data_IF_945398214905
#
_entry.id   IF_945398214905
#
_cell.length_a   1.000
_cell.length_b   1.000
_cell.length_c   1.000
_cell.angle_alpha   90.00
_cell.angle_beta   90.00
_cell.angle_gamma   90.00
#
_symmetry.space_group_name_H-M   'P 1'
#
loop_
_entity.id
_entity.type
_entity.pdbx_description
1 polymer ?
#
# COMPACT_ATOMS: atom_id res chain seq x y z
N UNK A 1 -43.11 31.69 -15.07
CA UNK A 1 -42.43 31.57 -16.16
C UNK A 1 -43.48 32.01 -17.36
N UNK A 2 -44.44 31.21 -17.91
CA UNK A 2 -45.49 31.98 -19.02
C UNK A 2 -46.17 33.60 -18.94
N UNK A 3 -45.78 34.12 -17.72
CA UNK A 3 -46.00 36.04 -17.89
C UNK A 3 -44.52 36.34 -18.25
N UNK A 4 -43.29 35.80 -17.69
CA UNK A 4 -42.16 36.37 -18.59
C UNK A 4 -41.81 35.78 -19.83
N UNK A 5 -42.71 34.91 -20.17
CA UNK A 5 -42.38 34.50 -21.89
C UNK A 5 -43.61 35.32 -22.73
N UNK A 6 -44.60 35.77 -21.68
CA UNK A 6 -45.21 37.03 -22.59
C UNK A 6 -44.93 38.12 -22.60
N UNK A 7 -44.17 38.34 -22.17
CA UNK A 7 -43.69 39.96 -21.56
C UNK A 7 -42.52 40.30 -22.66
N UNK A 8 -41.87 38.65 -22.95
CA UNK A 8 -40.55 38.77 -23.68
C UNK A 8 -41.31 38.58 -25.35
N UNK A 9 -42.36 38.06 -25.50
CA UNK A 9 -43.17 38.20 -26.39
C UNK A 9 -43.58 39.50 -27.08
N UNK A 10 -43.94 39.96 -25.95
CA UNK A 10 -44.76 41.44 -26.40
C UNK A 10 -43.46 42.41 -26.56
N UNK A 11 -42.64 42.40 -25.93
CA UNK A 11 -41.49 43.29 -26.02
C UNK A 11 -40.67 42.69 -27.51
N UNK A 12 -40.65 42.01 -27.87
CA UNK A 12 -40.53 41.25 -29.32
C UNK A 12 -40.89 41.72 -30.29
N UNK A 13 -42.39 41.52 -30.40
CA UNK A 13 -43.84 42.28 -31.31
C UNK A 13 -43.47 43.39 -31.40
N UNK A 14 -43.15 44.40 -30.29
CA UNK A 14 -43.13 45.44 -30.59
C UNK A 14 -41.92 45.66 -30.99
N UNK A 15 -40.54 45.55 -30.78
CA UNK A 15 -39.33 45.80 -31.71
C UNK A 15 -39.34 45.37 -32.84
N UNK A 16 -40.34 44.30 -33.40
CA UNK A 16 -40.50 44.04 -34.67
C UNK A 16 -41.26 44.64 -35.45
N UNK A 17 -42.75 45.43 -34.60
CA UNK A 17 -43.26 46.49 -35.24
C UNK A 17 -42.52 47.52 -35.89
N UNK A 18 -41.36 47.96 -34.21
CA UNK A 18 -40.80 48.98 -34.85
C UNK A 18 -39.62 49.10 -36.18
N UNK A 19 -39.37 47.91 -36.20
CA UNK A 19 -37.71 47.66 -37.13
C UNK A 19 -38.79 47.29 -38.79
N UNK A 20 -39.95 46.88 -38.49
CA UNK A 20 -40.88 46.44 -39.68
C UNK A 20 -41.54 48.12 -40.19
N UNK A 21 -41.49 49.32 -39.52
CA UNK A 21 -42.22 50.72 -39.62
C UNK A 21 -40.64 51.64 -40.20
N UNK A 22 -39.54 50.72 -39.84
CA UNK A 22 -38.21 51.77 -40.02
C UNK A 22 -37.90 50.96 -41.65
N UNK A 23 -38.20 50.05 -41.47
CA UNK A 23 -37.46 49.09 -42.74
C UNK A 23 -38.90 49.48 -44.07
N UNK A 24 -40.45 49.39 -43.77
CA UNK A 24 -41.31 50.43 -44.31
C UNK A 24 -41.30 51.76 -44.83
N UNK A 25 -40.36 52.71 -43.97
CA UNK A 25 -40.04 54.42 -44.54
C UNK A 25 -38.93 54.25 -45.02
N UNK A 26 -37.68 53.21 -45.18
CA UNK A 26 -36.96 52.66 -45.95
C UNK A 26 -37.00 52.03 -47.26
N UNK A 27 -38.22 51.66 -47.52
CA UNK A 27 -38.88 50.93 -48.80
C UNK A 27 -39.28 52.17 -49.84
N UNK A 28 -38.98 53.12 -49.25
CA UNK A 28 -39.98 54.61 -50.40
C UNK A 28 -39.15 54.57 -51.27
N UNK A 29 -37.84 54.27 -51.56
CA UNK A 29 -36.50 54.90 -51.82
C UNK A 29 -36.00 54.29 -52.87
N UNK A 30 -35.96 54.63 -54.58
CA UNK A 30 -35.30 53.59 -55.60
C UNK A 30 -34.32 52.79 -55.38
N UNK A 31 -33.79 52.62 -54.40
CA UNK A 31 -32.62 51.61 -53.77
C UNK A 31 -33.11 50.14 -53.62
N UNK A 32 -34.35 50.38 -53.18
CA UNK A 32 -35.29 48.94 -52.78
C UNK A 32 -35.08 48.07 -53.14
N UNK A 33 -35.16 48.01 -54.43
CA UNK A 33 -35.13 46.89 -55.10
C UNK A 33 -33.63 45.74 -55.51
N UNK A 34 -32.54 46.94 -55.05
CA UNK A 34 -31.64 45.96 -55.10
C UNK A 34 -31.30 45.35 -53.60
N UNK A 35 -31.94 46.26 -52.44
CA UNK A 35 -31.68 45.52 -51.18
C UNK A 35 -32.28 44.10 -51.07
N UNK A 36 -33.64 44.05 -51.72
CA UNK A 36 -34.77 42.91 -51.55
C UNK A 36 -33.52 41.51 -52.42
N UNK A 37 -32.59 42.01 -53.54
CA UNK A 37 -32.44 41.37 -53.85
C UNK A 37 -31.15 40.69 -53.24
N UNK A 38 -30.35 41.13 -52.76
CA UNK A 38 -29.13 40.88 -51.79
C UNK A 38 -29.88 40.10 -50.24
N UNK A 39 -31.03 40.39 -49.51
CA UNK A 39 -31.78 39.64 -48.73
C UNK A 39 -32.03 38.22 -49.36
N UNK A 40 -32.35 37.85 -50.61
CA UNK A 40 -32.60 36.89 -51.20
C UNK A 40 -31.25 35.68 -51.48
N UNK A 41 -30.32 36.40 -51.90
CA UNK A 41 -29.27 35.93 -52.22
C UNK A 41 -28.66 35.36 -50.49
N UNK A 42 -28.68 36.03 -49.57
CA UNK A 42 -28.29 35.64 -48.15
C UNK A 42 -29.16 34.44 -47.85
N UNK A 43 -30.57 34.36 -48.25
CA UNK A 43 -31.37 33.66 -47.74
C UNK A 43 -31.19 32.23 -48.46
N UNK A 44 -30.63 32.34 -49.37
CA UNK A 44 -30.56 31.17 -50.27
C UNK A 44 -29.54 30.69 -49.78
N UNK A 45 -28.40 31.02 -49.78
CA UNK A 45 -26.86 31.29 -49.21
C UNK A 45 -27.00 30.59 -47.54
N UNK A 46 -27.61 30.90 -46.67
CA UNK A 46 -28.11 30.08 -45.93
C UNK A 46 -28.79 28.98 -45.74
N UNK A 47 -29.82 28.84 -46.27
CA UNK A 47 -30.61 27.31 -46.89
C UNK A 47 -29.34 26.19 -47.30
N UNK A 48 -28.36 26.91 -48.19
CA UNK A 48 -27.18 26.05 -48.80
C UNK A 48 -26.52 25.56 -47.45
N UNK A 49 -25.64 26.33 -47.15
CA UNK A 49 -25.14 25.93 -45.39
C UNK A 49 -26.03 25.08 -44.49
N UNK A 50 -27.00 25.18 -44.61
CA UNK A 50 -27.80 24.49 -43.64
C UNK A 50 -28.23 23.18 -44.21
N UNK A 51 -28.19 22.89 -45.62
CA UNK A 51 -28.34 21.93 -46.67
C UNK A 51 -27.41 20.77 -46.62
N UNK A 52 -26.28 21.43 -46.64
CA UNK A 52 -24.85 20.95 -46.29
C UNK A 52 -24.09 20.24 -44.96
N UNK A 53 -24.55 21.02 -43.91
CA UNK A 53 -24.43 20.70 -42.91
C UNK A 53 -25.12 19.65 -42.18
N UNK A 54 -26.57 19.51 -42.87
CA UNK A 54 -27.45 18.43 -42.60
C UNK A 54 -27.34 17.22 -43.18
N UNK A 55 -26.94 17.28 -44.37
CA UNK A 55 -25.85 16.34 -45.40
C UNK A 55 -24.64 15.34 -44.67
N UNK A 56 -23.93 16.12 -44.08
CA UNK A 56 -22.53 16.27 -43.22
C UNK A 56 -22.89 15.38 -42.06
N UNK A 57 -24.54 15.56 -41.29
CA UNK A 57 -24.57 14.78 -40.51
C UNK A 57 -25.07 13.38 -40.34
N UNK A 58 -26.03 13.31 -41.72
CA UNK A 58 -26.48 12.29 -42.19
C UNK A 58 -25.18 11.14 -42.65
N UNK A 59 -24.33 11.81 -43.52
CA UNK A 59 -23.50 10.67 -44.02
C UNK A 59 -22.76 10.57 -42.41
N UNK A 60 -22.33 10.89 -41.57
CA UNK A 60 -21.58 10.46 -39.92
C UNK A 60 -22.50 9.45 -39.31
N UNK A 61 -24.49 9.94 -39.25
CA UNK A 61 -24.90 9.04 -39.06
C UNK A 61 -24.69 7.89 -39.50
N UNK A 62 -25.49 7.90 -40.77
CA UNK A 62 -24.94 6.55 -41.54
C UNK A 62 -23.63 5.26 -41.23
N UNK A 63 -22.57 6.39 -41.50
CA UNK A 63 -21.52 5.59 -41.21
C UNK A 63 -21.63 5.20 -39.95
N UNK A 64 -21.80 5.57 -38.59
CA UNK A 64 -22.01 5.07 -37.20
C UNK A 64 -23.07 4.29 -37.34
N UNK A 65 -23.73 4.28 -38.14
CA UNK A 65 -24.88 3.03 -38.08
C UNK A 65 -24.54 1.67 -38.70
N UNK A 66 -23.97 2.02 -39.92
CA UNK A 66 -23.49 0.66 -40.51
C UNK A 66 -22.11 -0.09 -40.03
N UNK A 67 -21.40 1.00 -39.18
CA UNK A 67 -19.66 0.36 -38.80
C UNK A 67 -19.98 -0.05 -37.20
N UNK A 68 -20.68 0.16 -36.45
CA UNK A 68 -21.18 0.41 -35.01
C UNK A 68 -21.18 -1.56 -34.54
N UNK A 69 -22.11 -2.03 -35.32
CA UNK A 69 -21.47 -3.57 -35.02
C UNK A 69 -20.39 -4.22 -35.41
N UNK A 70 -19.46 -3.53 -36.16
CA UNK A 70 -17.85 -4.05 -36.47
C UNK A 70 -17.03 -3.45 -36.02
N UNK A 71 -17.25 -2.43 -35.42
CA UNK A 71 -16.59 -1.68 -33.98
C UNK A 71 -16.94 -2.20 -32.65
N UNK A 72 -18.14 -2.41 -32.70
CA UNK A 72 -18.36 -3.80 -30.78
C UNK A 72 -17.67 -4.97 -30.70
N UNK A 73 -17.77 -5.61 -32.31
CA UNK A 73 -17.01 -7.00 -32.55
C UNK A 73 -15.62 -7.19 -32.44
N UNK A 74 -15.55 -5.35 -32.93
CA UNK A 74 -13.36 -5.59 -32.35
C UNK A 74 -12.92 -5.25 -30.96
N UNK A 75 -14.08 -4.20 -30.36
CA UNK A 75 -13.94 -3.91 -29.09
C UNK A 75 -14.40 -5.30 -28.04
N UNK A 76 -15.01 -6.05 -28.41
CA UNK A 76 -15.36 -7.20 -27.27
C UNK A 76 -14.01 -8.22 -27.69
N UNK A 77 -13.28 -8.26 -28.96
CA UNK A 77 -12.53 -9.50 -29.32
C UNK A 77 -11.44 -8.64 -28.36
N UNK A 78 -10.72 -7.59 -28.34
CA UNK A 78 -9.95 -6.85 -27.67
C UNK A 78 -9.57 -7.21 -26.35
N UNK A 79 -10.92 -6.77 -25.58
CA UNK A 79 -11.91 -7.09 -24.32
C UNK A 79 -11.10 -8.33 -23.86
N UNK A 80 -11.53 -9.37 -24.67
CA UNK A 80 -11.65 -10.90 -24.58
C UNK A 80 -10.09 -11.34 -23.98
N UNK A 81 -9.23 -10.96 -25.22
CA UNK A 81 -7.71 -10.90 -25.31
C UNK A 81 -6.86 -10.72 -24.36
N UNK A 82 -7.35 -9.34 -23.18
CA UNK A 82 -6.99 -8.70 -22.11
C UNK A 82 -7.08 -9.48 -21.13
N UNK A 83 -8.50 -9.91 -21.03
CA UNK A 83 -9.02 -10.68 -19.81
C UNK A 83 -8.06 -11.98 -19.87
N UNK A 84 -8.02 -12.82 -20.90
CA UNK A 84 -7.46 -13.98 -20.98
C UNK A 84 -5.84 -13.58 -20.50
N UNK A 85 -4.75 -12.67 -21.01
CA UNK A 85 -3.54 -12.69 -20.77
C UNK A 85 -3.73 -12.15 -19.12
N UNK A 86 -4.82 -11.59 -18.62
CA UNK A 86 -5.01 -11.23 -16.92
C UNK A 86 -4.87 -12.42 -16.15
N UNK A 87 -6.14 -13.29 -17.21
CA UNK A 87 -6.48 -14.50 -15.80
C UNK A 87 -5.00 -15.11 -15.92
N UNK A 88 -4.09 -15.45 -16.43
CA UNK A 88 -3.36 -16.40 -16.99
C UNK A 88 -2.22 -15.51 -15.95
N UNK A 89 -1.95 -14.38 -15.81
CA UNK A 89 -1.36 -13.58 -14.52
C UNK A 89 -1.57 -13.88 -13.32
N UNK A 90 -2.79 -14.09 -13.04
CA UNK A 90 -3.64 -14.46 -11.88
C UNK A 90 -3.22 -15.63 -11.42
N UNK A 91 -3.71 -16.58 -12.50
CA UNK A 91 -3.22 -18.29 -11.95
C UNK A 91 -2.10 -18.50 -11.86
N UNK A 92 -0.68 -17.56 -12.42
CA UNK A 92 0.68 -17.96 -12.12
C UNK A 92 0.69 -17.23 -10.65
N UNK A 93 0.17 -16.48 -10.13
CA UNK A 93 0.39 -16.04 -9.35
C UNK A 93 -0.57 -16.49 -7.74
N UNK A 94 -1.49 -17.04 -8.51
CA UNK A 94 -2.04 -18.05 -7.54
C UNK A 94 -1.62 -19.10 -7.19
N UNK A 95 -1.02 -20.18 -8.10
CA UNK A 95 -0.25 -20.75 -7.93
C UNK A 95 0.98 -20.41 -7.32
N UNK A 96 1.45 -19.66 -6.97
CA UNK A 96 3.09 -18.93 -6.61
C UNK A 96 2.58 -19.27 -5.00
N UNK A 97 1.58 -18.36 -5.01
CA UNK A 97 1.10 -18.00 -3.41
C UNK A 97 0.58 -19.22 -2.63
N UNK A 98 -0.48 -20.53 -3.21
CA UNK A 98 -0.37 -21.68 -2.77
C UNK A 98 0.79 -22.47 -1.85
N UNK A 99 2.23 -22.40 -3.29
CA UNK A 99 3.15 -23.29 -2.87
C UNK A 99 3.90 -22.73 -1.85
N UNK A 100 3.50 -21.18 -1.79
CA UNK A 100 4.11 -20.55 -0.37
C UNK A 100 3.75 -20.38 0.61
N UNK A 101 2.59 -20.50 0.85
CA UNK A 101 1.37 -20.98 1.81
C UNK A 101 1.56 -22.45 2.60
N UNK A 102 1.96 -23.70 1.55
CA UNK A 102 2.59 -24.70 1.88
C UNK A 102 3.77 -25.00 2.32
N UNK A 103 4.70 -24.32 1.50
CA UNK A 103 5.99 -24.50 2.27
C UNK A 103 5.55 -23.73 3.63
N UNK A 104 5.03 -22.59 3.89
CA UNK A 104 4.58 -21.72 5.16
C UNK A 104 3.97 -22.97 6.33
N UNK A 105 3.42 -23.66 6.07
CA UNK A 105 2.21 -24.55 6.61
C UNK A 105 3.72 -25.67 7.06
N UNK A 106 4.19 -26.32 5.89
CA UNK A 106 5.19 -27.33 6.26
C UNK A 106 6.50 -26.30 7.44
N UNK A 107 6.39 -25.27 7.45
CA UNK A 107 7.61 -24.65 8.69
C UNK A 107 7.03 -24.50 9.58
N UNK A 108 5.74 -23.87 9.83
CA UNK A 108 5.14 -23.78 10.84
C UNK A 108 5.61 -24.38 12.32
N UNK A 109 4.97 -25.87 12.13
CA UNK A 109 5.60 -26.78 13.65
C UNK A 109 6.64 -26.72 13.87
N UNK A 110 7.45 -26.87 12.94
CA UNK A 110 9.14 -26.46 13.21
C UNK A 110 9.44 -24.74 13.67
N UNK A 111 8.99 -23.69 12.80
CA UNK A 111 8.87 -22.57 13.80
C UNK A 111 8.13 -22.36 15.15
N UNK A 112 7.31 -23.37 15.62
CA UNK A 112 6.32 -23.04 17.12
C UNK A 112 7.48 -23.84 18.14
N UNK A 113 8.01 -24.69 17.47
CA UNK A 113 9.15 -25.48 18.36
C UNK A 113 10.15 -24.68 19.12
N UNK A 114 10.79 -23.89 17.46
CA UNK A 114 11.86 -23.09 18.06
C UNK A 114 11.80 -21.97 18.94
N UNK A 115 9.82 -21.34 18.69
CA UNK A 115 9.66 -20.37 19.23
C UNK A 115 9.47 -20.59 20.84
N UNK A 116 9.27 -21.92 21.43
CA UNK A 116 8.76 -22.31 22.73
C UNK A 116 10.08 -22.64 23.07
N UNK A 117 11.43 -23.39 22.73
CA UNK A 117 12.34 -23.22 23.17
C UNK A 117 13.13 -21.51 23.09
N UNK A 118 13.36 -21.30 22.43
CA UNK A 118 14.24 -19.48 22.21
C UNK A 118 12.85 -19.09 23.85
N UNK A 119 11.80 -19.17 23.57
CA UNK A 119 10.51 -18.56 24.84
C UNK A 119 11.19 -19.04 26.32
N UNK A 120 11.60 -19.75 26.42
CA UNK A 120 11.86 -20.68 27.74
C UNK A 120 13.12 -20.12 28.02
N UNK A 121 14.14 -20.20 27.20
CA UNK A 121 15.23 -18.75 27.31
C UNK A 121 15.03 -17.68 27.56
N UNK A 122 14.13 -17.08 26.82
CA UNK A 122 14.36 -15.72 27.15
C UNK A 122 13.49 -15.76 28.55
N UNK A 123 12.30 -16.60 29.16
CA UNK A 123 11.68 -16.48 30.48
C UNK A 123 12.85 -16.58 31.17
N UNK A 124 14.31 -17.42 31.73
CA UNK A 124 15.01 -17.79 32.41
C UNK A 124 16.16 -16.39 32.41
N UNK A 125 16.52 -15.66 31.22
CA UNK A 125 17.02 -14.28 31.21
C UNK A 125 16.25 -13.60 32.29
N UNK A 126 15.08 -13.13 31.58
CA UNK A 126 13.80 -11.86 32.15
C UNK A 126 13.52 -12.68 33.61
N UNK A 127 13.91 -13.82 34.35
CA UNK A 127 13.45 -14.19 35.60
C UNK A 127 14.96 -13.84 36.30
N UNK A 128 15.85 -13.19 35.83
CA UNK A 128 16.36 -12.84 36.79
C UNK A 128 16.61 -11.54 37.18
N UNK A 129 16.76 -11.17 38.54
CA UNK A 129 16.49 -10.61 38.94
C UNK A 129 17.37 -9.06 38.89
N UNK A 130 18.49 -9.14 38.68
CA UNK A 130 19.38 -8.47 38.22
C UNK A 130 18.98 -7.92 36.99
N UNK A 131 18.68 -8.47 36.20
CA UNK A 131 18.18 -7.75 35.13
C UNK A 131 17.10 -7.16 34.88
N UNK A 132 15.97 -7.83 35.38
CA UNK A 132 14.73 -7.52 35.68
C UNK A 132 14.62 -5.83 36.14
N UNK A 133 15.63 -5.49 37.43
CA UNK A 133 15.68 -4.72 38.09
C UNK A 133 16.36 -3.14 36.87
N UNK A 134 17.22 -3.53 35.95
CA UNK A 134 17.85 -2.81 34.97
C UNK A 134 17.40 -2.46 34.11
N UNK A 135 16.64 -3.42 33.70
CA UNK A 135 15.03 -2.83 32.57
C UNK A 135 13.88 -2.56 32.72
N UNK A 136 13.44 -2.48 34.33
CA UNK A 136 12.42 -1.98 34.58
C UNK A 136 11.16 -3.22 34.01
N UNK A 137 11.30 -4.53 33.85
CA UNK A 137 10.32 -5.15 32.94
C UNK A 137 9.99 -6.35 34.53
N UNK A 138 8.53 -6.90 34.37
CA UNK A 138 8.26 -7.71 35.76
C UNK A 138 8.65 -8.74 35.40
N UNK A 139 8.99 -9.72 36.45
CA UNK A 139 9.85 -10.85 36.26
C UNK A 139 8.63 -11.94 35.69
N UNK A 140 8.55 -13.00 35.08
CA UNK A 140 7.57 -13.68 34.19
C UNK A 140 7.27 -15.09 34.97
N UNK A 141 6.20 -14.84 35.51
CA UNK A 141 5.86 -16.13 36.58
C UNK A 141 5.95 -17.45 35.38
N UNK A 142 5.40 -17.46 34.53
CA UNK A 142 5.46 -18.41 33.52
C UNK A 142 5.75 -17.85 31.83
N UNK A 143 5.69 -19.01 31.24
CA UNK A 143 6.50 -18.64 29.86
C UNK A 143 4.79 -18.23 28.97
N UNK A 144 3.72 -18.40 29.36
CA UNK A 144 2.80 -17.87 28.70
C UNK A 144 2.48 -15.74 28.78
N UNK A 145 3.43 -15.67 29.75
CA UNK A 145 3.39 -14.23 30.41
C UNK A 145 4.32 -13.43 29.45
N UNK A 146 5.86 -13.91 28.73
CA UNK A 146 6.09 -13.57 27.97
C UNK A 146 5.76 -13.84 26.03
N UNK A 147 5.14 -14.90 26.03
CA UNK A 147 4.83 -15.17 24.48
C UNK A 147 3.51 -14.26 24.16
N UNK A 148 3.00 -13.56 23.01
CA UNK A 148 1.77 -13.53 22.48
C UNK A 148 0.81 -14.55 22.71
N UNK A 149 -0.20 -14.06 23.06
CA UNK A 149 -1.35 -15.16 22.97
C UNK A 149 -1.74 -15.67 21.32
N UNK A 150 -1.50 -14.74 20.36
CA UNK A 150 -1.94 -14.82 19.22
C UNK A 150 -0.97 -15.40 18.01
N UNK A 151 -1.15 -16.54 17.76
CA UNK A 151 0.00 -17.45 16.74
C UNK A 151 0.52 -16.60 15.74
N UNK A 152 -0.55 -15.68 14.75
CA UNK A 152 -0.48 -15.42 13.52
C UNK A 152 0.51 -14.34 13.99
N UNK A 153 0.66 -13.44 15.32
CA UNK A 153 1.47 -12.42 15.56
C UNK A 153 2.87 -12.72 15.81
N UNK A 154 3.06 -13.86 16.51
CA UNK A 154 4.25 -14.32 17.42
C UNK A 154 5.32 -15.31 16.39
N UNK A 155 5.44 -14.96 15.19
CA UNK A 155 6.39 -15.80 14.29
C UNK A 155 6.23 -15.40 12.64
N UNK A 156 7.25 -14.87 12.15
CA UNK A 156 7.46 -14.37 10.63
C UNK A 156 8.74 -15.68 10.10
N UNK A 157 8.40 -16.39 9.12
CA UNK A 157 9.50 -17.04 8.48
C UNK A 157 10.11 -16.08 7.78
N UNK A 158 11.45 -15.84 7.42
CA UNK A 158 12.10 -14.78 6.70
C UNK A 158 11.96 -15.11 5.54
N UNK A 159 11.49 -14.38 3.90
CA UNK A 159 11.33 -14.63 2.87
C UNK A 159 12.06 -15.52 2.54
N UNK A 160 13.70 -15.65 2.32
CA UNK A 160 14.68 -16.35 2.25
C UNK A 160 14.63 -17.68 3.09
N UNK A 161 14.04 -18.16 3.98
CA UNK A 161 14.19 -19.23 4.47
C UNK A 161 15.09 -19.68 5.48
N UNK A 162 16.06 -18.73 5.75
CA UNK A 162 16.83 -18.80 6.50
C UNK A 162 16.67 -18.72 7.95
N UNK A 163 15.55 -18.16 8.71
CA UNK A 163 15.67 -17.52 9.59
C UNK A 163 13.60 -17.54 10.21
N UNK A 164 13.97 -17.61 11.51
CA UNK A 164 12.65 -16.91 12.07
C UNK A 164 12.71 -15.53 12.63
N UNK A 165 11.96 -14.78 12.51
CA UNK A 165 11.60 -13.82 13.07
C UNK A 165 10.24 -14.05 14.62
N UNK A 166 10.94 -13.84 15.77
CA UNK A 166 9.93 -14.90 16.74
C UNK A 166 9.24 -13.15 17.81
N UNK A 167 8.53 -12.90 17.86
CA UNK A 167 7.72 -11.76 19.08
C UNK A 167 7.44 -12.16 19.92
N UNK A 168 7.75 -11.87 20.99
CA UNK A 168 7.79 -11.29 22.28
C UNK A 168 7.23 -10.53 23.09
N UNK A 169 5.80 -10.75 24.15
CA UNK A 169 5.79 -9.30 25.13
C UNK A 169 6.21 -9.39 26.35
N UNK A 170 6.72 -8.31 27.19
CA UNK A 170 7.31 -8.85 28.86
C UNK A 170 6.56 -7.38 29.25
N UNK A 171 5.73 -7.70 30.41
CA UNK A 171 4.62 -6.50 31.32
C UNK A 171 6.21 -5.73 32.00
N UNK A 172 5.38 -4.62 32.17
CA UNK A 172 6.29 -3.36 32.67
C UNK A 172 5.67 -3.37 34.07
N UNK A 173 6.83 -3.24 34.79
CA UNK A 173 6.76 -3.12 36.16
C UNK A 173 5.73 -1.81 36.75
N UNK A 174 5.77 -0.65 35.58
CA UNK A 174 5.67 0.39 35.95
C UNK A 174 4.31 0.73 34.42
N UNK A 175 3.19 2.05 34.57
CA UNK A 175 2.59 1.87 33.80
C UNK A 175 2.91 2.94 33.06
N UNK A 176 3.98 3.32 33.24
CA UNK A 176 4.84 4.94 32.58
C UNK A 176 4.99 4.46 31.08
N UNK A 177 5.23 5.50 30.43
CA UNK A 177 5.95 5.10 29.27
C UNK A 177 6.98 5.37 29.22
N UNK A 178 7.98 4.25 28.53
CA UNK A 178 9.16 4.61 28.10
C UNK A 178 10.09 5.75 27.46
N UNK A 179 10.50 6.41 27.79
CA UNK A 179 11.37 7.16 27.00
C UNK A 179 12.48 6.39 26.12
N UNK A 180 12.66 6.94 24.82
CA UNK A 180 13.58 6.16 23.47
C UNK A 180 14.66 5.66 24.05
N UNK A 181 15.20 6.12 25.23
CA UNK A 181 16.52 6.13 25.45
C UNK A 181 16.65 4.61 26.18
N UNK A 182 15.30 4.87 27.43
CA UNK A 182 15.11 3.32 28.07
C UNK A 182 14.43 2.50 27.16
N UNK A 183 14.40 2.06 25.97
CA UNK A 183 13.85 1.32 25.01
C UNK A 183 15.52 0.78 24.39
N UNK A 184 16.11 1.35 23.89
CA UNK A 184 17.63 1.19 23.60
C UNK A 184 18.38 0.54 24.84
N UNK A 185 18.32 1.25 25.89
CA UNK A 185 18.85 0.47 27.20
C UNK A 185 18.38 -1.34 27.11
N UNK A 186 17.15 -1.03 27.40
CA UNK A 186 16.35 -1.98 27.42
C UNK A 186 17.13 -3.19 26.11
N UNK A 187 17.40 -3.00 24.79
CA UNK A 187 17.38 -3.23 24.23
C UNK A 187 18.85 -4.57 24.27
N UNK A 188 19.95 -3.54 24.46
CA UNK A 188 21.28 -3.64 24.75
C UNK A 188 21.52 -4.46 25.65
N UNK A 189 20.89 -4.34 27.12
CA UNK A 189 20.83 -5.03 27.86
C UNK A 189 20.60 -6.86 27.90
N UNK A 190 19.19 -6.54 27.03
CA UNK A 190 18.97 -7.81 27.21
C UNK A 190 19.46 -8.92 25.58
N UNK A 191 20.15 -8.07 24.95
CA UNK A 191 21.40 -8.63 23.98
C UNK A 191 22.21 -9.04 24.78
N UNK A 192 22.79 -8.39 25.44
CA UNK A 192 23.93 -8.56 26.59
C UNK A 192 23.92 -9.81 26.96
N UNK A 193 22.85 -9.79 27.98
CA UNK A 193 22.43 -11.35 28.38
C UNK A 193 21.95 -12.40 27.46
N UNK A 194 21.57 -12.41 26.55
CA UNK A 194 21.22 -13.38 25.53
C UNK A 194 22.81 -13.64 25.14
N UNK A 195 23.66 -13.00 24.52
CA UNK A 195 24.97 -13.16 24.31
C UNK A 195 25.71 -14.17 25.43
N UNK A 196 25.74 -13.62 26.20
CA UNK A 196 26.61 -14.28 27.85
C UNK A 196 25.81 -15.57 27.94
N UNK A 197 24.25 -15.95 28.27
CA UNK A 197 23.78 -16.92 28.35
C UNK A 197 23.91 -17.64 27.35
N UNK A 198 24.00 -17.87 25.84
CA UNK A 198 23.98 -18.82 24.94
C UNK A 198 25.52 -18.97 24.94
N UNK A 199 26.75 -18.05 25.44
CA UNK A 199 28.31 -18.39 25.16
C UNK A 199 27.99 -19.81 26.62
N UNK A 200 27.61 -19.36 28.20
CA UNK A 200 27.65 -20.12 28.90
C UNK A 200 26.96 -21.61 28.86
N UNK A 201 25.99 -21.78 28.50
CA UNK A 201 24.69 -22.87 28.43
C UNK A 201 24.42 -23.16 27.17
N UNK A 202 24.26 -22.21 26.22
CA UNK A 202 23.58 -22.34 24.65
C UNK A 202 22.11 -22.30 24.86
N UNK A 203 21.69 -23.23 24.07
CA UNK A 203 20.15 -22.73 24.07
C UNK A 203 19.60 -24.77 24.49
N UNK A 204 18.78 -25.11 25.59
CA UNK A 204 18.89 -26.58 25.20
C UNK A 204 17.73 -26.89 24.45
N UNK A 205 17.94 -28.29 24.02
CA UNK A 205 17.28 -28.69 22.75
C UNK A 205 17.14 -27.81 21.21
N UNK A 206 17.96 -26.84 21.14
CA UNK A 206 18.42 -26.11 19.64
C UNK A 206 19.89 -25.80 19.97
N UNK A 207 21.14 -25.56 20.68
CA UNK A 207 22.38 -24.91 20.06
C UNK A 207 23.10 -25.63 21.47
N UNK A 208 24.84 -26.03 21.58
CA UNK A 208 25.15 -26.02 22.41
C UNK A 208 26.04 -24.66 22.80
N UNK A 209 26.93 -24.46 23.95
CA UNK A 209 27.17 -23.03 24.12
C UNK A 209 28.20 -22.63 22.89
N UNK A 210 27.76 -21.36 22.11
CA UNK A 210 28.75 -20.87 21.51
C UNK A 210 28.78 -19.08 21.10
N UNK A 211 30.05 -18.78 20.46
CA UNK A 211 30.42 -17.40 21.02
C UNK A 211 29.49 -16.54 19.47
N UNK A 212 29.06 -17.53 18.89
CA UNK A 212 28.25 -16.57 17.99
C UNK A 212 26.79 -15.95 17.94
N UNK A 213 26.48 -15.19 17.25
CA UNK A 213 25.19 -14.26 17.39
C UNK A 213 24.17 -14.93 16.39
N UNK A 214 23.66 -15.75 16.84
CA UNK A 214 22.55 -16.75 15.80
C UNK A 214 21.24 -16.23 16.36
N UNK A 215 21.16 -15.01 17.49
CA UNK A 215 19.98 -15.04 18.28
C UNK A 215 20.15 -13.06 18.22
N UNK A 216 19.25 -12.34 17.88
CA UNK A 216 19.52 -10.98 18.08
C UNK A 216 18.01 -10.54 18.15
N UNK A 217 18.17 -8.94 19.08
CA UNK A 217 17.33 -8.75 19.64
C UNK A 217 17.02 -7.30 17.82
N UNK A 218 15.94 -7.56 17.22
CA UNK A 218 15.74 -6.65 16.20
C UNK A 218 15.32 -5.01 16.39
N UNK A 219 15.71 -4.03 15.76
CA UNK A 219 15.74 -2.89 15.85
C UNK A 219 15.16 -2.43 17.37
N UNK A 220 14.61 -1.49 17.57
CA UNK A 220 14.24 -0.50 19.01
C UNK A 220 12.41 -1.81 18.97
N UNK A 221 12.64 -2.09 20.66
CA UNK A 221 11.69 -2.88 21.24
C UNK A 221 10.61 -1.65 20.84
N UNK A 222 8.99 -2.13 20.41
CA UNK A 222 7.59 -1.35 20.56
C UNK A 222 7.49 -1.34 21.87
N UNK A 223 7.15 -0.19 22.39
CA UNK A 223 6.45 0.09 23.74
C UNK A 223 4.91 0.70 23.81
N UNK A 224 4.27 -0.31 24.52
CA UNK A 224 2.90 -0.80 24.78
C UNK A 224 2.62 0.11 26.46
N UNK A 225 1.58 0.16 26.35
CA UNK A 225 0.93 1.30 27.78
C UNK A 225 1.59 0.25 29.18
N UNK A 226 1.39 -1.52 29.08
CA UNK A 226 1.20 -2.14 29.74
C UNK A 226 2.67 -3.25 29.33
N UNK A 227 2.85 -3.28 28.58
CA UNK A 227 4.17 -4.49 27.93
C UNK A 227 5.07 -3.88 27.08
N UNK A 228 6.37 -3.94 26.90
CA UNK A 228 7.61 -3.75 25.60
C UNK A 228 7.48 -5.15 25.01
N UNK A 229 7.31 -4.86 23.61
CA UNK A 229 7.49 -5.84 22.63
C UNK A 229 8.74 -6.17 22.10
N UNK A 230 9.32 -7.18 22.19
CA UNK A 230 10.75 -7.55 21.43
C UNK A 230 10.65 -8.75 20.31
N UNK A 231 11.38 -8.29 19.10
CA UNK A 231 11.52 -9.01 18.06
C UNK A 231 12.94 -9.83 18.06
N UNK A 232 12.65 -11.13 18.25
CA UNK A 232 14.30 -11.66 17.82
C UNK A 232 14.48 -11.98 16.80
N UNK A 233 15.66 -11.38 15.95
CA UNK A 233 16.55 -12.74 14.45
C UNK A 233 16.79 -13.79 14.85
N UNK A 234 16.19 -15.18 14.88
CA UNK A 234 16.75 -16.27 14.61
C UNK A 234 17.34 -16.99 13.15
N UNK A 235 19.03 -16.84 13.08
CA UNK A 235 19.23 -17.22 12.13
C UNK A 235 19.52 -18.85 12.19
N UNK A 236 18.91 -19.96 11.32
CA UNK A 236 19.29 -20.93 11.69
C UNK A 236 20.22 -21.43 11.14
N UNK A 237 20.85 -20.74 9.95
CA UNK A 237 22.41 -21.09 8.97
C UNK A 237 23.20 -20.66 10.13
N UNK A 238 23.19 -19.97 11.04
CA UNK A 238 24.94 -19.37 11.49
C UNK A 238 24.70 -20.82 12.97
N UNK A 239 24.01 -21.39 12.86
CA UNK A 239 24.17 -22.19 14.06
C UNK A 239 24.76 -23.22 13.34
N UNK A 240 24.58 -23.61 12.35
CA UNK A 240 25.25 -24.50 11.81
C UNK A 240 26.89 -24.55 11.34
N UNK A 241 27.17 -23.04 11.05
CA UNK A 241 28.70 -22.37 11.10
C UNK A 241 29.22 -22.72 11.70
N UNK A 242 30.32 -23.76 11.86
CA UNK A 242 31.08 -24.08 12.60
C UNK A 242 32.74 -22.31 12.27
N UNK A 243 32.87 -21.35 13.10
CA UNK A 243 33.88 -20.74 13.17
C UNK A 243 33.75 -19.41 12.02
N UNK A 244 33.04 -18.68 12.60
CA UNK A 244 33.85 -16.92 12.18
C UNK A 244 33.55 -16.01 13.00
N UNK A 245 34.30 -15.73 13.75
CA UNK A 245 34.39 -14.88 14.84
C UNK A 245 33.78 -13.47 14.53
N UNK A 246 32.46 -13.17 14.56
CA UNK A 246 31.79 -11.86 14.58
C UNK A 246 32.96 -10.55 14.64
N UNK A 247 33.29 -10.04 14.08
CA UNK A 247 33.94 -8.48 14.10
C UNK A 247 33.30 -7.99 15.60
N UNK A 248 34.00 -7.65 16.83
CA UNK A 248 33.73 -7.04 17.91
C UNK A 248 33.25 -5.36 16.87
N UNK A 249 32.51 -4.83 17.08
CA UNK A 249 32.34 -3.47 16.92
C UNK A 249 32.57 -2.68 17.35
N UNK A 250 34.03 -2.34 17.47
CA UNK A 250 34.87 -1.23 17.70
C UNK A 250 33.93 0.47 17.81
N UNK A 251 32.96 0.44 18.67
CA UNK A 251 32.12 1.90 19.07
C UNK A 251 33.79 3.11 18.97
N UNK A 252 33.68 3.52 18.32
CA UNK A 252 35.03 5.04 18.24
C UNK A 252 36.07 5.01 18.05
N UNK A 253 36.35 6.21 17.07
CA UNK A 253 37.52 6.65 16.74
C UNK A 253 38.66 5.80 15.72
N UNK A 254 38.28 5.68 14.80
CA UNK A 254 39.81 6.62 13.85
C UNK A 254 39.59 7.03 12.86
N UNK A 255 39.45 8.44 12.83
CA UNK A 255 39.50 9.17 11.80
C UNK A 255 41.10 9.33 11.07
N UNK A 256 41.59 8.41 9.95
CA UNK A 256 42.69 8.64 9.49
C UNK A 256 42.62 7.39 8.01
N UNK A 257 42.68 8.32 6.82
CA UNK A 257 42.95 7.88 5.13
C UNK A 257 41.90 8.10 4.86
N UNK A 258 41.13 8.78 3.96
CA UNK A 258 42.26 9.64 2.94
C UNK A 258 41.83 9.70 1.27
N UNK A 259 41.52 10.49 0.72
CA UNK A 259 41.58 11.00 -0.50
C UNK A 259 39.36 10.24 -0.67
#
# INVERSE_FOLDING_TARGET
>A
MFKKLQELYHSANESIKKAAKKTQSALQDKNSIQKLGTIIIVLLLIAAVLGLTGFLFLSVYRFIDNHMGELAIIGISIAMFFAWIQSGREQREAKRRKVLEEKYKALMPKANAVYEKVGGFMGDILRDKSLASLINLANPSNLSNIIMENPAQRIQIKPDGTGYLLTYRANKLSITNLIPEHILTIRDVLQGAINQRITSYGINGLCPPKQNTFLHVMGEPSDCHTYVTFCLDYDEEKINDSYSAAPVFSTFNDSTYGY
#
